data_IF_185931271982
#
_entry.id   IF_185931271982
#
_cell.length_a   1.000
_cell.length_b   1.000
_cell.length_c   1.000
_cell.angle_alpha   90.00
_cell.angle_beta   90.00
_cell.angle_gamma   90.00
#
_symmetry.space_group_name_H-M   'P 1'
#
loop_
_entity.id
_entity.type
_entity.pdbx_description
1 polymer ?
#
# COMPACT_ATOMS: atom_id res chain seq x y z
N UNK A 1 3.65 29.68 12.53
CA UNK A 1 2.72 28.25 12.81
C UNK A 1 3.19 27.79 14.31
N UNK A 2 4.35 27.51 14.63
CA UNK A 2 4.50 26.37 15.93
C UNK A 2 4.19 27.39 16.89
N UNK A 3 4.06 28.50 17.69
CA UNK A 3 3.16 29.11 18.43
C UNK A 3 1.69 28.78 18.94
N UNK A 4 1.19 28.26 17.76
CA UNK A 4 -0.28 28.26 17.68
C UNK A 4 -0.55 26.77 17.97
N UNK A 5 0.15 25.75 17.61
CA UNK A 5 0.19 24.51 17.67
C UNK A 5 0.61 23.83 19.16
N UNK A 6 2.26 25.07 19.95
CA UNK A 6 2.51 24.79 20.91
C UNK A 6 1.46 24.40 22.21
N UNK A 7 0.29 25.51 22.31
CA UNK A 7 -0.65 25.19 23.25
C UNK A 7 -1.65 23.98 23.49
N UNK A 8 -1.68 23.24 22.13
CA UNK A 8 -2.56 21.95 22.25
C UNK A 8 -1.81 20.83 22.52
N UNK A 9 0.06 20.80 23.27
CA UNK A 9 0.49 20.25 23.20
C UNK A 9 1.10 19.99 24.98
N UNK A 10 1.14 18.78 25.18
CA UNK A 10 1.13 18.60 26.54
C UNK A 10 2.72 19.39 26.67
N UNK A 11 2.70 20.11 27.95
CA UNK A 11 4.32 20.17 28.51
C UNK A 11 5.72 19.47 28.22
N UNK A 12 5.32 18.27 28.81
CA UNK A 12 6.61 17.18 28.65
C UNK A 12 6.58 16.95 26.69
N UNK A 13 5.60 16.78 25.77
CA UNK A 13 5.55 16.81 24.70
C UNK A 13 6.39 17.61 23.84
N UNK A 14 6.31 19.23 24.28
CA UNK A 14 7.23 20.65 23.75
C UNK A 14 8.52 20.33 24.12
N UNK A 15 8.81 19.52 25.06
CA UNK A 15 10.26 19.90 25.80
C UNK A 15 10.88 18.57 25.06
N UNK A 16 10.49 17.47 24.37
CA UNK A 16 11.31 16.45 23.24
C UNK A 16 11.21 17.38 22.04
N UNK A 17 10.60 18.32 21.82
CA UNK A 17 10.56 18.97 20.38
C UNK A 17 11.65 20.04 19.98
N UNK A 18 12.37 19.47 19.37
CA UNK A 18 13.80 20.13 19.16
C UNK A 18 13.90 21.08 17.49
N UNK A 19 13.81 22.62 17.35
CA UNK A 19 14.10 23.06 16.22
C UNK A 19 15.64 23.58 16.02
N UNK A 20 16.24 22.75 14.59
CA UNK A 20 17.85 22.87 14.48
C UNK A 20 17.80 22.81 13.03
N UNK A 21 19.29 23.61 13.17
CA UNK A 21 19.07 24.19 11.95
C UNK A 21 20.87 23.47 11.31
N UNK A 22 21.22 23.17 10.11
CA UNK A 22 22.37 22.36 9.68
C UNK A 22 23.36 22.59 10.54
N UNK A 23 23.87 23.23 11.27
CA UNK A 23 25.01 23.92 11.95
C UNK A 23 24.40 23.40 13.38
N UNK A 24 23.46 23.33 13.85
CA UNK A 24 23.35 22.95 15.35
C UNK A 24 22.71 21.34 15.62
N UNK A 25 22.76 20.73 14.58
CA UNK A 25 22.32 19.74 14.30
C UNK A 25 23.45 18.56 14.87
N UNK A 26 24.32 18.98 14.92
CA UNK A 26 25.59 17.60 15.56
C UNK A 26 25.74 18.02 16.91
N UNK A 27 25.35 18.88 17.54
CA UNK A 27 24.32 18.83 19.34
C UNK A 27 23.74 18.28 19.57
N UNK A 28 22.87 17.42 18.86
CA UNK A 28 22.10 16.27 19.37
C UNK A 28 22.67 14.96 17.91
N UNK A 29 22.93 14.90 16.99
CA UNK A 29 23.25 14.02 16.92
C UNK A 29 24.43 14.04 15.94
N UNK A 30 25.55 12.58 16.31
CA UNK A 30 26.75 12.77 15.64
C UNK A 30 26.71 12.76 14.48
N UNK A 31 28.25 13.44 13.40
CA UNK A 31 28.27 13.43 12.26
C UNK A 31 28.40 12.46 11.19
N UNK A 32 28.52 11.32 11.97
CA UNK A 32 28.71 9.66 11.48
C UNK A 32 27.41 9.07 11.17
N UNK A 33 26.27 9.55 12.17
CA UNK A 33 25.04 9.05 12.00
C UNK A 33 24.20 10.43 11.46
N UNK A 34 24.41 10.87 10.85
CA UNK A 34 23.71 11.85 10.35
C UNK A 34 23.77 12.67 9.03
N UNK A 35 22.82 12.35 7.99
CA UNK A 35 22.60 12.14 6.54
C UNK A 35 23.70 13.30 6.12
N UNK A 36 24.47 13.45 4.96
CA UNK A 36 24.93 14.73 4.13
C UNK A 36 24.10 15.80 3.96
N UNK A 37 22.82 15.11 3.54
CA UNK A 37 22.00 15.91 2.87
C UNK A 37 21.44 17.54 4.69
N UNK A 38 21.66 16.44 5.16
CA UNK A 38 21.47 17.26 6.97
C UNK A 38 22.44 18.10 7.40
N UNK A 39 23.75 17.62 6.59
CA UNK A 39 25.35 18.28 7.00
C UNK A 39 25.93 17.66 7.82
N UNK A 40 25.69 16.30 7.59
CA UNK A 40 26.42 14.97 8.73
C UNK A 40 27.70 14.31 7.85
N UNK A 41 27.63 13.04 7.43
CA UNK A 41 29.43 12.83 6.56
C UNK A 41 28.43 11.19 6.16
N UNK A 42 27.39 11.02 6.79
CA UNK A 42 26.80 9.48 6.19
C UNK A 42 25.79 9.94 4.68
N UNK A 43 26.58 8.69 3.97
CA UNK A 43 26.20 8.96 3.02
C UNK A 43 25.08 8.13 2.17
N UNK A 44 24.14 7.33 3.39
CA UNK A 44 23.33 6.42 3.44
C UNK A 44 21.96 6.77 2.13
N UNK A 45 22.08 5.27 1.66
CA UNK A 45 20.84 5.70 0.38
C UNK A 45 19.80 4.37 0.64
N UNK A 46 18.88 4.90 0.87
CA UNK A 46 17.90 3.68 0.27
C UNK A 46 17.20 3.10 -0.72
N UNK A 47 17.57 1.68 -0.48
CA UNK A 47 16.70 1.30 -2.01
C UNK A 47 15.67 -0.04 -1.07
N UNK A 48 14.84 0.20 -1.88
CA UNK A 48 13.75 -1.30 -1.84
C UNK A 48 14.12 -1.99 -2.21
N UNK A 49 14.44 -3.44 -1.42
CA UNK A 49 14.76 -5.03 -1.73
C UNK A 49 13.13 -5.41 -1.95
N UNK A 50 12.78 -5.80 -3.11
CA UNK A 50 11.53 -6.55 -3.02
C UNK A 50 11.69 -7.86 -2.42
N UNK A 51 10.35 -8.81 -1.74
CA UNK A 51 10.51 -9.95 -1.16
C UNK A 51 10.19 -10.62 -2.55
N UNK A 52 10.67 -11.87 -2.65
CA UNK A 52 11.13 -13.00 -3.35
C UNK A 52 9.47 -13.33 -3.13
N UNK A 53 8.57 -13.53 -4.42
CA UNK A 53 8.05 -14.45 -4.38
C UNK A 53 7.65 -15.52 -3.62
N UNK A 54 6.88 -16.14 -3.01
CA UNK A 54 7.73 -16.96 -2.07
C UNK A 54 7.30 -18.43 -3.06
N UNK A 55 7.98 -19.14 -3.22
CA UNK A 55 7.86 -20.17 -3.87
C UNK A 55 6.79 -21.50 -3.37
N UNK A 56 6.03 -21.20 -4.40
CA UNK A 56 4.50 -22.23 -3.28
C UNK A 56 5.58 -23.64 -2.60
N UNK A 57 5.80 -23.20 -1.56
CA UNK A 57 6.14 -24.41 -0.62
C UNK A 57 5.10 -25.27 -0.52
N UNK A 58 5.18 -26.28 -1.53
CA UNK A 58 4.03 -27.79 -2.28
C UNK A 58 3.77 -28.54 -0.60
N UNK A 59 4.30 -28.10 0.68
CA UNK A 59 3.17 -28.70 1.79
C UNK A 59 2.37 -27.86 2.44
N UNK A 60 1.79 -27.51 1.25
CA UNK A 60 -0.12 -27.29 1.61
C UNK A 60 -0.81 -28.66 1.92
N UNK A 61 -0.64 -29.52 2.34
CA UNK A 61 -1.64 -30.43 3.12
C UNK A 61 -1.71 -31.35 2.21
N UNK A 62 -1.47 -33.05 2.57
CA UNK A 62 -1.90 -34.32 1.84
C UNK A 62 -3.05 -34.42 1.15
N UNK A 63 -2.81 -34.37 -0.36
CA UNK A 63 -3.86 -34.42 -1.40
C UNK A 63 -4.87 -35.49 -0.95
N UNK A 64 -4.59 -36.46 -0.27
CA UNK A 64 -6.05 -36.93 0.23
C UNK A 64 -7.30 -36.61 0.96
N UNK A 65 -6.88 -35.47 1.58
CA UNK A 65 -8.01 -35.14 2.42
C UNK A 65 -8.96 -34.11 1.60
N UNK A 66 -9.36 -35.14 0.81
CA UNK A 66 -11.11 -34.72 0.12
C UNK A 66 -12.11 -34.00 0.72
N UNK A 67 -11.45 -32.56 1.43
CA UNK A 67 -12.58 -32.00 2.00
C UNK A 67 -13.27 -30.54 0.64
N UNK A 68 -13.89 -31.38 0.22
CA UNK A 68 -15.40 -30.86 -0.49
C UNK A 68 -16.41 -29.95 0.07
N UNK A 69 -16.18 -28.47 0.24
CA UNK A 69 -17.29 -27.16 0.87
C UNK A 69 -17.82 -27.16 0.11
N UNK A 70 -19.08 -27.49 0.04
CA UNK A 70 -20.27 -26.72 -0.54
C UNK A 70 -20.36 -25.19 -0.42
N UNK A 71 -19.94 -24.72 -1.64
CA UNK A 71 -20.43 -23.16 -1.57
C UNK A 71 -21.76 -22.96 -2.12
N UNK A 72 -22.22 -22.05 -1.15
CA UNK A 72 -24.08 -21.98 -1.25
C UNK A 72 -23.91 -21.40 -2.69
N UNK A 73 -24.50 -21.38 -3.71
CA UNK A 73 -24.60 -20.29 -4.95
C UNK A 73 -25.67 -19.34 -4.38
N UNK A 74 -25.22 -18.16 -5.20
CA UNK A 74 -26.57 -17.25 -5.06
C UNK A 74 -26.53 -15.94 -3.87
N UNK A 75 -26.50 -14.90 -3.78
CA UNK A 75 -26.16 -14.09 -3.78
C UNK A 75 -25.10 -12.86 -4.29
N UNK A 76 -25.05 -12.97 -5.46
CA UNK A 76 -24.09 -11.75 -5.65
C UNK A 76 -25.27 -10.68 -6.51
N UNK A 77 -25.31 -9.91 -5.20
CA UNK A 77 -26.30 -8.54 -5.81
C UNK A 77 -25.71 -7.72 -6.34
N UNK A 78 -25.68 -7.20 -7.40
CA UNK A 78 -24.92 -6.86 -8.74
C UNK A 78 -24.77 -5.03 -8.70
N UNK A 79 -23.49 -4.61 -9.37
CA UNK A 79 -23.68 -3.38 -10.11
C UNK A 79 -23.60 -1.89 -9.07
N UNK A 80 -23.10 -1.20 -10.39
CA UNK A 80 -23.12 -0.99 -11.27
C UNK A 80 -21.35 -0.51 -12.34
N UNK A 81 -21.48 -1.06 -12.94
CA UNK A 81 -20.08 -0.69 -13.51
C UNK A 81 -20.37 0.38 -15.01
N UNK A 82 -19.64 1.32 -14.78
CA UNK A 82 -19.67 2.33 -15.72
C UNK A 82 -20.08 2.06 -17.39
N UNK A 83 -20.63 2.97 -18.31
CA UNK A 83 -20.82 2.49 -19.35
C UNK A 83 -20.20 3.10 -20.90
N UNK A 84 -19.79 2.00 -21.93
CA UNK A 84 -19.91 2.84 -22.91
C UNK A 84 -20.52 2.27 -24.01
N UNK A 85 -21.87 2.51 -25.20
CA UNK A 85 -22.01 1.67 -25.89
C UNK A 85 -21.25 1.44 -27.34
N UNK A 86 -21.56 0.24 -27.82
CA UNK A 86 -21.54 -0.15 -29.19
C UNK A 86 -22.27 -0.23 -30.12
N UNK A 87 -22.82 -0.26 -31.83
CA UNK A 87 -23.73 -0.15 -32.16
C UNK A 87 -24.23 -1.77 -32.57
N UNK A 88 -25.05 -2.14 -32.19
CA UNK A 88 -25.64 -3.63 -33.00
C UNK A 88 -25.88 -4.00 -34.64
N UNK A 89 -24.99 -5.35 -34.74
CA UNK A 89 -25.22 -5.77 -35.84
C UNK A 89 -26.33 -6.72 -35.75
N UNK A 90 -27.41 -6.85 -37.11
CA UNK A 90 -28.73 -7.77 -37.07
C UNK A 90 -27.88 -9.16 -38.08
N UNK A 91 -28.51 -10.17 -37.24
CA UNK A 91 -28.49 -11.26 -37.98
C UNK A 91 -29.89 -11.62 -38.49
N UNK A 92 -30.30 -12.03 -39.90
CA UNK A 92 -31.65 -12.41 -39.98
C UNK A 92 -31.71 -14.18 -39.74
N UNK A 93 -32.47 -14.32 -38.68
CA UNK A 93 -32.95 -15.64 -38.60
C UNK A 93 -33.67 -16.92 -39.82
N UNK A 94 -32.98 -17.47 -40.48
CA UNK A 94 -33.59 -18.69 -41.42
C UNK A 94 -34.59 -19.42 -41.10
N UNK A 95 -35.66 -19.57 -41.99
CA UNK A 95 -36.40 -20.92 -41.90
C UNK A 95 -37.84 -21.15 -40.96
N UNK A 96 -38.32 -20.82 -41.90
CA UNK A 96 -39.43 -22.55 -41.99
C UNK A 96 -40.95 -21.66 -43.15
N UNK A 97 -40.98 -22.40 -44.18
CA UNK A 97 -42.00 -23.50 -44.17
C UNK A 97 -43.35 -23.18 -44.55
N UNK A 98 -44.12 -22.41 -44.75
CA UNK A 98 -44.98 -23.06 -45.95
C UNK A 98 -45.50 -21.77 -46.59
#
# INVERSE_FOLDING_TARGET
MWKIIKNWLPPKSIDLIKFVDRKSLNDYVNPDQCLTIWGGTDNFDYTFEPEEPATPSLANGDPDSSRKVHFADGQALSSPVRAKPAPKSVTPGDGSKY
#
